data_IF_879563091314
#
_entry.id   IF_879563091314
#
_cell.length_a   1.000
_cell.length_b   1.000
_cell.length_c   1.000
_cell.angle_alpha   90.00
_cell.angle_beta   90.00
_cell.angle_gamma   90.00
#
_symmetry.space_group_name_H-M   'P 1'
#
loop_
_entity.id
_entity.type
_entity.pdbx_description
1 polymer ?
#
# COMPACT_ATOMS: atom_id res chain seq x y z
N UNK A 1 -7.85 -9.97 13.79
CA UNK A 1 -6.71 -9.76 14.79
C UNK A 1 -5.95 -8.93 13.93
N UNK A 2 -5.75 -7.63 14.03
CA UNK A 2 -4.53 -7.10 13.10
C UNK A 2 -3.37 -7.47 13.32
N UNK A 3 -2.32 -7.92 11.97
CA UNK A 3 -1.06 -8.56 12.55
C UNK A 3 -0.16 -7.40 12.67
N UNK A 4 -0.11 -6.41 13.31
CA UNK A 4 1.06 -5.82 13.75
C UNK A 4 2.03 -6.29 14.25
N UNK A 5 3.19 -6.94 13.11
CA UNK A 5 4.61 -6.93 13.38
C UNK A 5 5.45 -6.05 14.06
N UNK A 6 5.67 -6.00 15.25
CA UNK A 6 6.59 -5.22 16.32
C UNK A 6 8.07 -5.71 15.69
N UNK A 7 8.62 -5.75 14.78
CA UNK A 7 10.11 -5.81 14.60
C UNK A 7 11.32 -4.78 15.56
N UNK A 8 11.26 -5.22 16.67
CA UNK A 8 12.25 -4.50 17.30
C UNK A 8 13.18 -4.07 16.87
N UNK A 9 13.87 -3.01 16.28
CA UNK A 9 14.89 -2.40 15.90
C UNK A 9 14.66 -1.95 14.43
N UNK A 10 13.63 -1.97 13.99
CA UNK A 10 13.25 -1.41 12.54
C UNK A 10 11.72 -1.09 12.33
N UNK A 11 11.12 0.29 12.49
CA UNK A 11 9.88 0.73 12.83
C UNK A 11 9.27 0.67 11.43
N UNK A 12 8.70 -1.13 11.12
CA UNK A 12 7.95 -1.09 9.80
C UNK A 12 7.20 -1.60 10.90
N UNK A 13 5.60 -0.92 10.95
CA UNK A 13 4.15 -0.88 11.36
C UNK A 13 3.47 -1.35 9.91
N UNK A 14 3.90 -2.51 9.43
CA UNK A 14 2.83 -3.49 8.56
C UNK A 14 1.93 -3.75 9.51
N UNK A 15 0.68 -2.95 9.64
CA UNK A 15 -0.66 -3.44 9.90
C UNK A 15 -1.47 -3.65 8.82
N UNK A 16 -1.38 -3.75 7.53
CA UNK A 16 -1.68 -3.48 6.74
C UNK A 16 -2.40 -5.25 6.57
N UNK A 17 -3.64 -5.12 5.89
CA UNK A 17 -4.52 -6.29 5.73
C UNK A 17 -4.47 -6.72 3.86
N UNK A 18 -3.63 -7.58 3.61
CA UNK A 18 -3.90 -7.16 2.08
C UNK A 18 -5.02 -7.68 1.42
N UNK A 19 -5.39 -7.44 0.04
CA UNK A 19 -6.59 -7.43 -0.44
C UNK A 19 -6.73 -8.94 -0.74
N UNK A 20 -7.86 -10.01 -0.24
CA UNK A 20 -8.47 -11.30 -0.56
C UNK A 20 -9.40 -11.31 -2.21
N UNK A 21 -8.39 -10.93 -3.09
CA UNK A 21 -8.84 -11.05 -4.59
C UNK A 21 -10.05 -12.32 -4.83
N UNK A 22 -10.98 -11.82 -5.20
CA UNK A 22 -12.23 -12.09 -6.05
C UNK A 22 -12.70 -12.46 -7.35
N UNK A 23 -13.24 -12.78 -8.22
CA UNK A 23 -13.34 -12.75 -9.60
C UNK A 23 -14.84 -13.21 -9.43
N UNK A 24 -15.21 -11.32 -9.45
CA UNK A 24 -16.93 -10.86 -10.26
C UNK A 24 -17.26 -11.21 -11.38
N UNK A 25 -18.14 -10.96 -12.23
CA UNK A 25 -18.95 -10.75 -13.03
C UNK A 25 -17.84 -10.39 -14.32
N UNK A 26 -17.38 -8.77 -14.21
CA UNK A 26 -16.67 -8.42 -14.80
C UNK A 26 -15.55 -7.09 -13.78
N UNK A 27 -15.02 -7.95 -12.70
CA UNK A 27 -14.38 -7.35 -12.00
C UNK A 27 -13.73 -7.82 -11.32
N UNK A 28 -11.96 -7.55 -10.26
CA UNK A 28 -11.59 -8.11 -9.76
C UNK A 28 -12.03 -7.33 -7.86
N UNK A 29 -12.52 -8.07 -6.73
CA UNK A 29 -13.14 -7.55 -5.83
C UNK A 29 -12.28 -8.17 -4.66
N UNK A 30 -12.12 -6.74 -3.57
CA UNK A 30 -11.21 -7.54 -2.15
C UNK A 30 -12.76 -7.63 -1.45
N UNK A 31 -12.41 -9.18 -0.59
CA UNK A 31 -13.67 -9.68 -0.22
C UNK A 31 -13.55 -9.20 1.53
N UNK A 32 -14.10 -8.56 2.13
CA UNK A 32 -14.30 -8.10 3.42
C UNK A 32 -15.50 -9.20 4.24
N UNK A 33 -15.16 -9.37 5.62
CA UNK A 33 -15.77 -9.68 6.71
C UNK A 33 -16.03 -8.88 8.14
N UNK A 34 -17.00 -9.45 8.86
CA UNK A 34 -17.14 -8.88 10.33
C UNK A 34 -15.27 -8.82 10.67
N UNK A 35 -14.60 -9.15 10.41
CA UNK A 35 -13.23 -9.18 11.25
C UNK A 35 -12.04 -9.14 10.19
N UNK A 36 -12.51 -8.94 8.76
CA UNK A 36 -11.16 -8.71 7.78
C UNK A 36 -11.45 -7.47 6.93
N UNK A 37 -10.88 -7.05 6.37
CA UNK A 37 -10.85 -6.08 5.13
C UNK A 37 -9.30 -5.51 4.91
N UNK A 38 -9.47 -5.32 3.74
CA UNK A 38 -7.97 -5.25 3.35
C UNK A 38 -8.24 -3.49 3.84
N UNK A 39 -6.92 -2.58 4.21
CA UNK A 39 -6.24 -1.41 4.61
C UNK A 39 -5.25 -1.15 3.63
N UNK A 40 -4.85 0.24 4.45
CA UNK A 40 -3.48 0.87 3.96
C UNK A 40 -3.31 1.34 5.57
N UNK A 41 -1.77 1.03 5.23
CA UNK A 41 -0.99 1.93 6.14
C UNK A 41 -0.98 3.14 6.64
N UNK A 42 -0.99 3.67 7.76
CA UNK A 42 -1.02 5.36 8.03
C UNK A 42 0.10 5.98 6.96
N UNK A 43 -0.71 6.95 6.20
CA UNK A 43 -0.08 7.38 5.28
C UNK A 43 1.12 8.92 5.71
N UNK A 44 2.08 8.72 6.11
CA UNK A 44 3.63 9.83 6.63
C UNK A 44 3.96 10.26 5.69
N UNK A 45 4.50 11.26 5.84
CA UNK A 45 4.93 12.64 5.45
C UNK A 45 6.07 12.04 5.19
N UNK A 46 6.11 12.34 3.62
CA UNK A 46 7.29 11.37 2.55
C UNK A 46 8.34 12.61 2.70
N UNK A 47 9.74 12.60 2.88
CA UNK A 47 10.81 13.09 2.56
C UNK A 47 10.73 14.20 1.22
N UNK A 48 11.64 15.17 1.29
CA UNK A 48 11.32 16.26 0.53
C UNK A 48 11.85 16.02 -0.73
N UNK A 49 11.12 16.15 -1.69
CA UNK A 49 11.57 15.10 -3.28
C UNK A 49 10.89 14.05 -3.24
N UNK A 50 10.67 13.11 -2.56
CA UNK A 50 10.21 11.93 -2.88
C UNK A 50 8.50 11.96 -2.89
N UNK A 51 7.35 11.36 -3.94
CA UNK A 51 6.14 10.81 -3.95
C UNK A 51 6.30 9.56 -3.57
N UNK A 52 5.08 9.04 -2.95
CA UNK A 52 4.72 7.72 -2.51
C UNK A 52 3.58 7.50 -3.03
N UNK A 53 3.40 6.60 -4.17
CA UNK A 53 2.67 6.36 -5.35
C UNK A 53 1.54 5.18 -4.86
N UNK A 54 0.40 4.47 -4.98
CA UNK A 54 -0.29 3.43 -5.07
C UNK A 54 -0.89 3.58 -6.43
N UNK A 55 -0.92 2.30 -6.57
CA UNK A 55 -1.23 2.03 -7.55
C UNK A 55 -2.70 0.78 -7.68
N UNK A 56 -3.75 0.86 -8.53
CA UNK A 56 -4.53 -0.08 -8.81
C UNK A 56 -4.80 -0.34 -10.15
N UNK A 57 -5.26 -1.58 -10.27
CA UNK A 57 -5.10 -1.95 -11.80
C UNK A 57 -6.02 -3.28 -11.93
N UNK A 58 -6.79 -3.02 -13.07
CA UNK A 58 -7.72 -4.54 -13.48
C UNK A 58 -7.02 -5.61 -13.46
N UNK A 59 -6.06 -5.99 -13.72
CA UNK A 59 -5.17 -6.82 -13.02
C UNK A 59 -5.21 -7.43 -11.56
N UNK A 60 -5.52 -6.56 -10.94
CA UNK A 60 -6.18 -7.17 -9.53
C UNK A 60 -4.42 -6.40 -8.68
N UNK A 61 -3.75 -5.53 -9.01
CA UNK A 61 -2.86 -4.57 -7.69
C UNK A 61 -4.27 -3.52 -7.18
N UNK A 62 -3.73 -4.06 -5.68
CA UNK A 62 -4.62 -3.26 -5.19
C UNK A 62 -3.54 -2.65 -3.78
N UNK A 63 -3.59 -0.82 -3.71
CA UNK A 63 -2.87 -0.75 -2.90
C UNK A 63 -1.74 -1.03 -3.29
N UNK A 64 -0.97 -1.10 -4.45
CA UNK A 64 0.20 -1.19 -4.71
C UNK A 64 1.07 -0.02 -4.40
N UNK A 65 1.66 0.05 -3.71
CA UNK A 65 3.35 0.84 -2.93
C UNK A 65 4.38 1.35 -4.07
N UNK A 66 4.55 1.98 -4.64
CA UNK A 66 5.79 2.84 -5.17
C UNK A 66 6.51 4.19 -4.69
N UNK A 67 7.56 4.09 -5.09
CA UNK A 67 8.03 5.77 -4.60
C UNK A 67 8.74 6.11 -5.52
N UNK A 68 8.77 7.47 -5.89
CA UNK A 68 8.96 8.18 -6.79
C UNK A 68 10.15 9.33 -6.31
N UNK A 69 11.24 9.50 -6.86
CA UNK A 69 12.24 10.43 -6.46
C UNK A 69 12.88 11.72 -7.33
N UNK A 70 12.84 12.89 -6.75
CA UNK A 70 12.82 13.75 -7.23
C UNK A 70 14.15 14.27 -7.18
N UNK A 71 15.02 14.59 -7.57
CA UNK A 71 16.96 14.82 -8.16
C UNK A 71 16.86 15.95 -8.75
N UNK A 72 17.00 17.23 -8.17
CA UNK A 72 17.74 18.45 -8.69
C UNK A 72 18.22 18.16 -10.41
N UNK A 73 17.52 18.18 -11.21
CA UNK A 73 18.15 18.67 -12.60
C UNK A 73 19.63 19.70 -12.43
N UNK A 74 20.65 18.97 -12.55
CA UNK A 74 21.88 20.10 -12.37
C UNK A 74 21.71 20.27 -14.08
N UNK A 75 21.03 21.36 -14.11
CA UNK A 75 21.52 22.65 -15.81
C UNK A 75 22.60 22.66 -15.52
N UNK A 76 23.25 22.88 -16.79
CA UNK A 76 24.68 23.43 -16.58
C UNK A 76 24.09 24.44 -17.47
#
# INVERSE_FOLDING_TARGET
MIKCITVVDSVIIDCRNECVGRKGKDTLYCVCNATYCDDLDPITKQPVGTILSYQTSQSGDRFKESQLKFTKQNDH
#
